data_IF_051319066426
#
_entry.id   IF_051319066426
#
_cell.length_a   1.000
_cell.length_b   1.000
_cell.length_c   1.000
_cell.angle_alpha   90.00
_cell.angle_beta   90.00
_cell.angle_gamma   90.00
#
_symmetry.space_group_name_H-M   'P 1'
#
loop_
_entity.id
_entity.type
_entity.pdbx_description
1 polymer ?
#
# COMPACT_ATOMS: atom_id res chain seq x y z
N UNK A 1 -61.27 -22.07 51.83
CA UNK A 1 -61.77 -21.87 49.63
C UNK A 1 -61.08 -21.20 49.16
N UNK A 2 -61.64 -19.68 49.85
CA UNK A 2 -60.86 -18.28 48.66
C UNK A 2 -59.37 -18.27 48.88
N UNK A 3 -58.96 -18.84 49.97
CA UNK A 3 -57.43 -18.74 50.23
C UNK A 3 -56.55 -19.34 49.35
N UNK A 4 -56.89 -20.63 49.32
CA UNK A 4 -56.18 -21.89 48.16
C UNK A 4 -56.09 -21.14 46.81
N UNK A 5 -57.19 -20.66 46.57
CA UNK A 5 -57.64 -20.23 45.03
C UNK A 5 -56.55 -19.42 45.08
N UNK A 6 -56.38 -18.38 46.02
CA UNK A 6 -55.23 -17.37 45.11
C UNK A 6 -53.75 -17.59 45.08
N UNK A 7 -53.52 -18.62 45.96
CA UNK A 7 -51.82 -19.13 46.31
C UNK A 7 -51.13 -20.02 44.70
N UNK A 8 -52.62 -20.28 44.54
CA UNK A 8 -52.55 -21.50 43.08
C UNK A 8 -52.25 -20.71 41.49
N UNK A 9 -53.29 -19.22 42.10
CA UNK A 9 -53.21 -18.60 40.45
C UNK A 9 -51.98 -17.59 40.91
N UNK A 10 -51.05 -17.41 41.99
CA UNK A 10 -49.93 -16.86 41.78
C UNK A 10 -48.66 -17.50 41.68
N UNK A 11 -48.70 -18.92 42.05
CA UNK A 11 -47.91 -19.94 41.62
C UNK A 11 -47.89 -20.45 39.89
N UNK A 12 -49.02 -20.40 39.30
CA UNK A 12 -49.01 -20.85 37.93
C UNK A 12 -48.87 -19.27 37.49
N UNK A 13 -48.73 -18.21 37.26
CA UNK A 13 -48.41 -17.04 36.64
C UNK A 13 -46.93 -16.38 36.96
N UNK A 14 -46.52 -17.01 38.28
CA UNK A 14 -45.38 -17.09 38.17
C UNK A 14 -44.56 -18.40 37.18
N UNK A 15 -45.11 -19.13 37.19
CA UNK A 15 -44.32 -20.34 36.16
C UNK A 15 -45.23 -19.90 34.90
N UNK A 16 -46.23 -19.76 34.55
CA UNK A 16 -46.07 -18.74 33.12
C UNK A 16 -44.88 -17.83 32.43
N UNK A 17 -44.53 -16.66 33.51
CA UNK A 17 -43.80 -15.78 33.41
C UNK A 17 -42.24 -16.56 33.46
N UNK A 18 -41.90 -17.89 33.77
CA UNK A 18 -40.88 -18.56 33.46
C UNK A 18 -40.40 -18.76 32.22
N UNK A 19 -41.55 -20.25 32.16
CA UNK A 19 -41.98 -20.20 30.35
C UNK A 19 -41.85 -19.45 29.65
N UNK A 20 -42.29 -18.43 29.51
CA UNK A 20 -42.47 -17.17 28.73
C UNK A 20 -41.17 -16.73 28.06
N UNK A 21 -39.98 -16.56 29.85
CA UNK A 21 -38.92 -16.03 29.76
C UNK A 21 -37.74 -16.99 29.06
N UNK A 22 -38.06 -18.15 29.27
CA UNK A 22 -37.23 -19.34 28.56
C UNK A 22 -37.54 -19.23 26.90
N UNK A 23 -38.79 -19.15 26.54
CA UNK A 23 -39.25 -19.10 25.20
C UNK A 23 -38.48 -17.81 24.32
N UNK A 24 -38.80 -16.81 25.00
CA UNK A 24 -37.93 -15.65 24.73
C UNK A 24 -36.52 -15.39 24.84
N UNK A 25 -35.78 -16.56 25.19
CA UNK A 25 -34.50 -16.49 25.16
C UNK A 25 -33.72 -16.87 23.98
N UNK A 26 -34.09 -18.22 23.24
CA UNK A 26 -33.65 -18.35 21.78
C UNK A 26 -33.97 -17.29 20.74
N UNK A 27 -35.46 -16.46 21.15
CA UNK A 27 -35.47 -15.56 20.25
C UNK A 27 -34.24 -13.90 20.39
N UNK A 28 -34.29 -14.09 21.70
CA UNK A 28 -33.01 -12.76 22.31
C UNK A 28 -32.01 -12.99 21.50
N UNK A 29 -31.31 -14.26 21.33
CA UNK A 29 -30.37 -14.92 20.94
C UNK A 29 -30.26 -14.77 19.23
N UNK A 30 -31.26 -15.34 19.01
CA UNK A 30 -31.49 -15.05 17.14
C UNK A 30 -31.04 -13.41 16.65
N UNK A 31 -32.05 -12.58 17.47
CA UNK A 31 -32.25 -11.34 17.05
C UNK A 31 -30.36 -10.78 17.63
N UNK A 32 -29.63 -11.36 18.16
CA UNK A 32 -28.71 -10.79 18.76
C UNK A 32 -27.44 -11.39 17.62
N UNK A 33 -27.56 -12.30 16.88
CA UNK A 33 -27.19 -13.46 16.07
C UNK A 33 -27.34 -12.33 14.59
N UNK A 34 -28.36 -12.31 14.41
CA UNK A 34 -28.60 -11.73 12.86
C UNK A 34 -28.38 -9.76 13.59
N UNK A 35 -28.19 -9.07 14.48
CA UNK A 35 -27.31 -8.15 14.53
C UNK A 35 -26.48 -8.20 14.04
N UNK A 36 -25.78 -9.20 14.78
CA UNK A 36 -23.87 -9.59 14.86
C UNK A 36 -23.04 -9.64 13.34
N UNK A 37 -24.55 -10.56 12.89
CA UNK A 37 -24.00 -10.86 11.12
C UNK A 37 -24.00 -9.84 10.48
N UNK A 38 -24.97 -8.99 10.16
CA UNK A 38 -25.72 -7.49 9.93
C UNK A 38 -24.30 -6.66 10.08
N UNK A 39 -23.80 -6.68 11.48
CA UNK A 39 -22.27 -5.67 11.93
C UNK A 39 -21.54 -6.31 11.42
N UNK A 40 -21.27 -7.11 10.80
CA UNK A 40 -20.24 -8.64 10.48
C UNK A 40 -19.77 -8.00 8.74
N UNK A 41 -21.25 -8.23 8.26
CA UNK A 41 -21.66 -7.82 6.88
C UNK A 41 -21.23 -6.58 6.32
N UNK A 42 -21.33 -5.67 7.54
CA UNK A 42 -20.93 -4.01 7.50
C UNK A 42 -19.10 -3.83 7.54
N UNK A 43 -18.81 -4.47 8.45
CA UNK A 43 -17.09 -4.22 8.81
C UNK A 43 -16.86 -5.26 7.78
N UNK A 44 -17.26 -6.00 7.14
CA UNK A 44 -16.86 -6.94 5.90
C UNK A 44 -16.41 -5.83 4.40
N UNK A 45 -17.42 -5.19 4.18
CA UNK A 45 -17.89 -4.26 3.18
C UNK A 45 -16.78 -3.06 3.29
N UNK A 46 -16.82 -2.65 4.72
CA UNK A 46 -15.79 -1.58 5.20
C UNK A 46 -14.64 -1.89 5.00
N UNK A 47 -14.02 -3.19 5.69
CA UNK A 47 -12.68 -3.41 5.20
C UNK A 47 -12.75 -5.16 4.92
N UNK A 48 -12.35 -5.30 3.84
CA UNK A 48 -12.04 -7.38 3.95
C UNK A 48 -11.06 -7.54 4.54
N UNK A 49 -9.76 -6.72 4.22
CA UNK A 49 -8.29 -7.27 4.49
C UNK A 49 -8.44 -7.74 6.36
N UNK A 50 -9.19 -6.98 6.60
CA UNK A 50 -9.73 -6.99 8.29
C UNK A 50 -10.18 -8.44 8.98
N UNK A 51 -10.97 -9.00 8.03
CA UNK A 51 -12.15 -10.63 7.89
C UNK A 51 -10.72 -11.02 7.42
N UNK A 52 -10.04 -11.08 6.74
CA UNK A 52 -8.51 -12.18 6.23
C UNK A 52 -7.92 -11.89 7.65
N UNK A 53 -7.39 -10.94 7.89
CA UNK A 53 -6.43 -11.16 9.37
C UNK A 53 -7.14 -11.96 10.21
N UNK A 54 -8.67 -11.47 11.17
CA UNK A 54 -8.88 -12.34 11.79
C UNK A 54 -8.91 -13.59 11.67
N UNK A 55 -9.32 -14.14 10.40
CA UNK A 55 -9.64 -15.17 9.96
C UNK A 55 -8.36 -16.04 10.01
N UNK A 56 -7.21 -15.79 9.53
CA UNK A 56 -5.78 -16.02 10.13
C UNK A 56 -5.26 -16.69 11.18
N UNK A 57 -5.49 -15.54 12.28
CA UNK A 57 -5.25 -15.29 13.11
C UNK A 57 -6.01 -16.81 14.53
N UNK A 58 -7.29 -17.07 13.69
CA UNK A 58 -7.65 -18.04 14.26
C UNK A 58 -6.97 -19.60 13.80
N UNK A 59 -6.91 -19.25 12.41
CA UNK A 59 -6.24 -20.26 11.64
C UNK A 59 -5.04 -20.72 12.71
N UNK A 60 -4.09 -20.17 12.58
CA UNK A 60 -2.81 -19.92 13.11
C UNK A 60 -2.89 -20.43 14.76
N UNK A 61 -3.95 -19.68 15.37
CA UNK A 61 -4.15 -20.73 17.00
C UNK A 61 -4.88 -21.68 16.62
N UNK A 62 -5.66 -22.48 16.13
CA UNK A 62 -5.86 -23.78 15.99
C UNK A 62 -5.11 -24.43 15.18
N UNK A 63 -4.28 -24.78 14.61
CA UNK A 63 -2.95 -25.13 13.99
C UNK A 63 -2.24 -25.24 15.06
N UNK A 64 -2.02 -24.78 15.67
CA UNK A 64 -0.79 -24.50 16.70
C UNK A 64 -1.69 -25.55 18.32
N UNK A 65 -2.90 -25.29 18.24
CA UNK A 65 -3.52 -26.03 19.09
C UNK A 65 -4.17 -27.36 18.76
N UNK A 66 -4.08 -27.74 17.28
CA UNK A 66 -4.41 -28.95 17.00
C UNK A 66 -2.89 -29.78 17.13
N UNK A 67 -1.96 -29.39 17.00
CA UNK A 67 -0.47 -29.36 16.99
C UNK A 67 -0.74 -30.52 18.47
N UNK A 68 -1.09 -30.02 19.61
CA UNK A 68 -1.44 -30.53 20.90
C UNK A 68 -1.90 -31.75 21.24
N UNK A 69 -2.80 -32.39 19.73
CA UNK A 69 -3.09 -33.28 20.14
C UNK A 69 -2.69 -34.48 19.32
N UNK A 70 -2.03 -34.03 18.94
CA UNK A 70 -0.48 -35.41 17.97
C UNK A 70 0.20 -35.85 18.88
N UNK A 71 -0.16 -36.73 19.85
CA UNK A 71 0.85 -37.62 20.87
C UNK A 71 1.93 -37.61 21.04
N UNK A 72 2.76 -37.74 19.57
CA UNK A 72 4.77 -37.34 19.98
C UNK A 72 4.89 -35.74 20.29
N UNK A 73 3.91 -35.13 19.34
CA UNK A 73 4.23 -33.84 19.80
C UNK A 73 3.67 -33.02 21.71
N UNK A 74 2.57 -34.18 22.06
CA UNK A 74 2.40 -34.02 23.66
C UNK A 74 3.67 -34.07 24.40
N UNK A 75 3.62 -35.24 24.48
CA UNK A 75 4.84 -36.01 25.20
C UNK A 75 6.36 -35.24 25.45
N UNK A 76 6.42 -34.41 23.57
CA UNK A 76 7.85 -33.88 23.68
C UNK A 76 7.58 -32.94 24.19
N UNK A 77 6.28 -31.76 24.27
CA UNK A 77 6.62 -30.41 24.85
C UNK A 77 5.65 -30.08 26.03
N UNK A 78 4.55 -30.91 26.31
CA UNK A 78 3.91 -31.03 27.96
C UNK A 78 3.53 -29.48 28.53
N UNK A 79 3.71 -29.16 29.23
CA UNK A 79 3.40 -27.34 29.54
C UNK A 79 3.69 -26.36 28.53
N UNK A 80 4.88 -26.47 28.09
CA UNK A 80 5.39 -26.05 27.24
C UNK A 80 4.64 -25.21 25.91
N UNK A 81 3.55 -25.97 25.85
CA UNK A 81 2.69 -26.06 24.79
C UNK A 81 2.09 -24.07 24.49
N UNK A 82 1.96 -24.15 26.11
CA UNK A 82 1.44 -22.80 26.30
C UNK A 82 2.18 -21.59 25.62
N UNK A 83 3.12 -21.85 25.49
CA UNK A 83 4.24 -20.78 24.97
C UNK A 83 3.89 -20.30 23.23
N UNK A 84 3.88 -21.48 22.47
CA UNK A 84 3.98 -21.71 20.97
C UNK A 84 2.00 -20.91 20.61
N UNK A 85 1.47 -20.80 21.69
CA UNK A 85 -0.14 -20.33 21.27
C UNK A 85 0.25 -18.68 21.74
N UNK A 86 0.75 -18.56 22.94
CA UNK A 86 1.48 -17.10 23.01
C UNK A 86 2.23 -16.38 22.28
N UNK A 87 2.88 -17.13 21.13
CA UNK A 87 3.98 -16.70 20.53
C UNK A 87 3.07 -16.73 19.36
N UNK A 88 1.99 -16.74 18.68
CA UNK A 88 1.06 -16.82 17.94
C UNK A 88 0.50 -15.32 18.25
N UNK A 89 -0.38 -14.87 19.11
CA UNK A 89 -1.41 -14.05 20.08
C UNK A 89 -0.03 -12.95 19.79
N UNK A 90 0.87 -13.09 20.32
CA UNK A 90 1.89 -11.83 20.26
C UNK A 90 2.86 -11.55 19.05
N UNK A 91 2.78 -12.18 18.06
CA UNK A 91 3.70 -12.15 16.91
C UNK A 91 3.23 -11.88 15.29
N UNK A 92 1.65 -12.37 15.66
CA UNK A 92 0.44 -12.32 14.25
C UNK A 92 0.63 -11.04 14.31
N UNK A 93 0.52 -10.18 13.00
CA UNK A 93 0.12 -9.19 12.77
C UNK A 93 -0.75 -8.59 11.46
N UNK A 94 -0.78 -7.42 11.01
CA UNK A 94 -1.82 -7.18 10.02
C UNK A 94 -0.98 -7.37 8.74
N UNK A 95 0.49 -7.34 8.21
CA UNK A 95 1.31 -7.73 7.29
C UNK A 95 1.90 -8.83 7.44
N UNK A 96 2.33 -9.37 6.24
CA UNK A 96 3.66 -10.24 6.21
C UNK A 96 5.16 -9.64 6.78
N UNK A 97 5.34 -8.26 6.22
CA UNK A 97 6.55 -8.27 7.29
C UNK A 97 6.75 -7.63 8.26
N UNK A 98 5.45 -7.51 8.82
CA UNK A 98 5.45 -7.17 10.33
C UNK A 98 5.56 -8.43 11.23
N UNK A 99 4.46 -9.07 10.58
CA UNK A 99 4.82 -10.77 11.33
C UNK A 99 5.98 -11.23 11.29
N UNK A 100 6.45 -11.08 10.35
CA UNK A 100 8.38 -11.18 10.27
C UNK A 100 9.33 -10.63 11.15
N UNK A 101 8.95 -9.34 10.93
CA UNK A 101 9.89 -8.30 12.16
C UNK A 101 9.70 -8.43 13.15
N UNK A 102 8.60 -8.42 13.74
CA UNK A 102 8.29 -9.36 15.18
C UNK A 102 8.68 -10.77 15.73
N UNK A 103 8.29 -11.38 14.90
CA UNK A 103 8.81 -13.03 14.91
C UNK A 103 10.01 -13.31 15.31
N UNK A 104 11.16 -12.26 14.22
CA UNK A 104 12.11 -12.48 14.29
C UNK A 104 12.97 -11.85 15.40
N UNK A 105 12.65 -10.61 15.82
CA UNK A 105 12.50 -9.72 16.89
C UNK A 105 12.54 -10.59 18.22
N UNK A 106 11.43 -11.57 18.59
CA UNK A 106 10.87 -12.74 19.59
C UNK A 106 11.93 -13.43 19.57
N UNK A 107 12.17 -13.72 18.46
CA UNK A 107 13.11 -15.07 18.41
C UNK A 107 14.41 -14.66 18.68
N UNK A 108 15.08 -13.68 18.53
CA UNK A 108 16.31 -13.15 18.88
C UNK A 108 16.22 -12.74 20.44
N UNK A 109 15.57 -12.01 20.70
CA UNK A 109 15.50 -11.61 22.28
C UNK A 109 15.03 -13.08 23.32
N UNK A 110 14.42 -14.00 22.70
CA UNK A 110 14.20 -15.20 23.12
C UNK A 110 15.88 -15.93 23.46
N UNK A 111 16.60 -15.96 22.43
CA UNK A 111 17.86 -16.67 22.12
C UNK A 111 18.82 -15.68 22.70
N UNK A 112 18.33 -14.32 23.09
CA UNK A 112 19.77 -13.22 23.89
C UNK A 112 19.36 -13.66 25.37
N UNK A 113 17.77 -13.47 25.62
CA UNK A 113 17.97 -14.27 27.09
C UNK A 113 17.93 -15.12 27.63
N UNK A 114 18.40 -16.64 27.07
CA UNK A 114 18.86 -17.81 27.41
C UNK A 114 20.17 -18.11 26.99
N UNK A 115 20.61 -17.15 26.37
CA UNK A 115 22.11 -16.95 26.10
C UNK A 115 22.84 -16.19 27.57
N UNK A 116 22.08 -14.89 27.95
CA UNK A 116 22.12 -14.26 29.01
C UNK A 116 22.05 -15.11 30.49
N UNK A 117 21.43 -15.84 30.59
CA UNK A 117 21.17 -16.97 31.73
C UNK A 117 21.91 -17.94 31.74
N UNK A 118 22.21 -18.30 30.60
CA UNK A 118 23.58 -19.58 30.44
C UNK A 118 24.47 -18.56 30.52
N UNK A 119 25.06 -18.07 30.96
CA UNK A 119 26.55 -17.28 30.78
C UNK A 119 26.51 -16.53 32.31
N UNK A 120 25.04 -16.13 32.55
CA UNK A 120 25.18 -15.87 34.36
C UNK A 120 25.28 -17.18 35.12
N UNK A 121 24.64 -18.24 34.77
CA UNK A 121 24.82 -18.95 35.00
C UNK A 121 26.46 -19.61 35.18
N UNK A 122 27.14 -19.90 34.11
CA UNK A 122 28.15 -20.37 34.02
C UNK A 122 28.95 -19.63 34.96
N UNK A 123 28.57 -18.06 35.07
CA UNK A 123 29.60 -17.17 36.11
C UNK A 123 29.44 -17.64 37.52
N UNK A 124 28.47 -17.73 37.71
CA UNK A 124 28.13 -18.07 39.10
C UNK A 124 29.07 -19.67 39.80
N UNK A 125 28.89 -20.17 38.87
CA UNK A 125 29.10 -21.53 39.23
C UNK A 125 31.07 -20.89 39.17
N UNK A 126 31.67 -20.02 38.75
CA UNK A 126 33.10 -19.91 38.73
C UNK A 126 33.51 -19.34 39.90
N UNK A 127 32.29 -18.36 40.37
CA UNK A 127 32.88 -17.64 41.50
C UNK A 127 32.64 -17.82 42.94
N UNK A 128 32.68 -19.46 42.81
CA UNK A 128 32.62 -20.22 43.91
C UNK A 128 32.12 -19.82 45.35
N UNK A 129 31.58 -20.97 46.42
CA UNK A 129 30.59 -21.29 47.49
C UNK A 129 30.55 -19.49 47.95
N UNK A 130 31.21 -18.77 47.96
CA UNK A 130 31.41 -17.42 48.98
C UNK A 130 30.06 -16.62 48.05
N UNK A 131 29.84 -16.49 47.18
CA UNK A 131 28.66 -15.34 46.45
C UNK A 131 27.46 -15.91 45.45
N UNK A 132 27.73 -17.63 45.71
CA UNK A 132 26.81 -18.15 44.86
C UNK A 132 25.39 -17.98 45.11
N UNK A 133 25.13 -17.88 46.46
CA UNK A 133 24.03 -17.30 47.13
C UNK A 133 23.23 -16.09 47.10
N UNK A 134 24.36 -14.74 46.97
CA UNK A 134 24.12 -13.55 46.20
C UNK A 134 23.48 -13.18 45.09
N UNK A 135 24.71 -13.58 44.11
CA UNK A 135 24.62 -13.47 42.78
C UNK A 135 23.22 -14.30 41.97
N UNK A 136 23.16 -15.77 42.31
CA UNK A 136 22.00 -16.19 42.05
C UNK A 136 20.83 -16.03 42.43
N UNK A 137 20.59 -15.21 43.80
CA UNK A 137 19.36 -15.11 44.63
C UNK A 137 18.87 -13.59 43.82
N UNK A 138 19.70 -12.60 43.16
CA UNK A 138 19.62 -11.08 42.97
C UNK A 138 19.30 -11.65 41.72
N UNK A 139 19.78 -12.27 40.44
CA UNK A 139 19.67 -12.58 39.47
C UNK A 139 18.53 -13.75 39.11
N UNK A 140 18.33 -14.57 39.92
CA UNK A 140 17.24 -15.95 39.49
C UNK A 140 16.96 -15.84 40.81
N UNK A 141 15.76 -15.83 41.47
CA UNK A 141 14.97 -16.34 42.09
C UNK A 141 15.04 -17.94 42.00
N UNK A 142 15.53 -18.52 43.19
CA UNK A 142 15.69 -20.16 42.28
C UNK A 142 14.50 -20.89 43.75
N UNK A 143 13.42 -20.99 43.61
CA UNK A 143 13.08 -22.73 43.96
C UNK A 143 13.78 -23.18 43.30
N UNK A 144 14.38 -24.17 44.33
CA UNK A 144 15.55 -25.35 44.10
C UNK A 144 14.76 -26.13 43.13
N UNK A 145 15.60 -26.40 41.72
CA UNK A 145 15.49 -27.60 40.76
C UNK A 145 16.76 -28.01 40.22
N UNK A 146 17.03 -29.22 39.71
CA UNK A 146 18.01 -29.76 39.18
C UNK A 146 18.42 -29.45 38.23
N UNK A 147 19.84 -29.17 37.96
CA UNK A 147 20.62 -28.17 36.91
C UNK A 147 20.33 -29.19 35.51
N UNK A 148 20.10 -29.86 35.07
CA UNK A 148 19.89 -30.88 33.73
C UNK A 148 18.30 -30.60 33.55
N UNK A 149 17.13 -30.18 34.09
CA UNK A 149 16.09 -30.04 34.26
C UNK A 149 15.86 -28.69 33.47
N UNK A 150 16.61 -27.76 34.26
CA UNK A 150 16.32 -26.56 33.43
C UNK A 150 16.65 -26.37 31.96
N UNK A 151 17.86 -26.84 31.38
CA UNK A 151 18.16 -26.26 29.80
C UNK A 151 17.21 -27.04 29.40
N UNK A 152 16.68 -28.44 29.85
CA UNK A 152 15.89 -29.37 29.04
C UNK A 152 14.28 -28.06 28.80
N UNK A 153 14.13 -27.72 30.05
CA UNK A 153 12.81 -27.03 29.77
C UNK A 153 13.14 -25.79 29.07
N UNK A 154 14.20 -25.31 29.26
CA UNK A 154 14.38 -23.43 28.51
C UNK A 154 14.06 -24.12 26.86
N UNK A 155 15.11 -25.24 26.22
CA UNK A 155 15.02 -25.83 24.95
C UNK A 155 14.10 -26.21 24.46
N UNK A 156 12.97 -26.74 25.35
CA UNK A 156 11.22 -27.32 24.74
C UNK A 156 10.90 -25.88 24.70
N UNK A 157 10.68 -24.85 25.73
CA UNK A 157 10.22 -23.70 25.28
C UNK A 157 10.68 -22.22 24.45
N UNK A 158 12.01 -22.58 23.90
CA UNK A 158 12.82 -22.30 22.91
C UNK A 158 12.17 -22.95 21.46
N UNK A 159 11.95 -24.34 21.48
CA UNK A 159 11.36 -24.98 20.03
C UNK A 159 9.85 -24.83 20.10
N UNK A 160 9.27 -24.63 21.12
CA UNK A 160 7.62 -24.27 20.71
C UNK A 160 7.77 -22.86 20.64
N UNK A 161 8.03 -22.20 20.97
CA UNK A 161 8.17 -20.49 20.28
C UNK A 161 8.44 -20.73 18.92
N UNK A 162 9.73 -21.01 18.92
CA UNK A 162 10.29 -21.35 17.12
C UNK A 162 9.11 -22.12 16.44
N UNK A 163 8.48 -23.10 16.73
CA UNK A 163 7.30 -23.70 15.91
C UNK A 163 6.34 -22.54 16.00
N UNK A 164 5.49 -21.94 17.12
CA UNK A 164 4.31 -21.72 16.72
C UNK A 164 4.71 -20.50 15.81
N UNK A 165 6.01 -19.58 16.23
CA UNK A 165 6.16 -18.27 15.16
C UNK A 165 6.35 -19.06 13.29
N UNK A 166 6.76 -19.90 13.59
CA UNK A 166 6.77 -20.82 12.14
C UNK A 166 5.69 -21.15 11.41
N UNK A 167 4.53 -21.47 12.34
CA UNK A 167 3.71 -21.56 12.04
C UNK A 167 2.40 -20.10 11.43
N UNK A 168 2.55 -19.43 12.17
CA UNK A 168 2.49 -17.89 11.83
C UNK A 168 2.89 -17.10 10.90
N UNK A 169 4.15 -17.29 10.49
CA UNK A 169 4.58 -16.95 9.37
C UNK A 169 3.93 -17.76 8.25
N UNK A 170 3.90 -19.00 7.81
CA UNK A 170 3.18 -19.98 7.06
C UNK A 170 1.86 -19.30 6.76
N UNK A 171 1.47 -19.11 7.79
CA UNK A 171 -0.11 -18.75 7.58
C UNK A 171 0.00 -17.17 6.77
N UNK A 172 0.77 -16.59 7.67
CA UNK A 172 0.64 -15.04 6.87
C UNK A 172 1.04 -14.97 5.38
N UNK A 173 2.11 -16.22 5.21
CA UNK A 173 2.57 -16.25 3.57
C UNK A 173 1.48 -16.76 2.66
N UNK A 174 0.56 -17.96 3.29
CA UNK A 174 -0.02 -18.50 2.16
C UNK A 174 -1.37 -18.39 2.49
N UNK A 175 -1.87 -17.74 3.19
CA UNK A 175 -3.49 -17.82 3.46
C UNK A 175 -3.54 -15.87 3.42
N UNK A 176 -3.58 -15.69 1.98
CA UNK A 176 -4.46 -14.32 1.61
C UNK A 176 -3.15 -13.27 1.83
N UNK A 177 -2.30 -13.40 1.56
CA UNK A 177 -1.17 -12.43 2.01
C UNK A 177 -1.38 -10.65 1.71
N UNK A 178 -1.01 -10.05 3.04
CA UNK A 178 -1.06 -8.72 2.60
C UNK A 178 0.16 -8.10 3.17
N UNK A 179 0.62 -7.51 2.34
CA UNK A 179 2.07 -7.10 1.82
C UNK A 179 2.24 -5.46 2.07
N UNK A 180 2.81 -4.86 3.31
CA UNK A 180 3.29 -3.31 3.57
C UNK A 180 3.65 -2.72 2.19
N UNK A 181 4.41 -3.70 1.44
CA UNK A 181 5.23 -3.24 0.53
C UNK A 181 4.53 -2.14 -0.98
N UNK A 182 3.49 -3.37 -1.12
CA UNK A 182 2.42 -3.30 -1.57
C UNK A 182 1.52 -1.72 -1.26
N UNK A 183 1.12 -1.62 -0.13
CA UNK A 183 0.79 -0.95 0.58
C UNK A 183 1.14 0.14 0.46
N UNK A 184 2.59 0.86 0.65
CA UNK A 184 3.44 1.27 0.87
C UNK A 184 3.79 2.34 -1.50
N UNK A 185 3.72 1.14 -1.67
CA UNK A 185 3.52 1.38 -3.16
C UNK A 185 2.63 2.40 -3.95
N UNK A 186 1.58 1.70 -3.52
CA UNK A 186 0.71 2.78 -3.62
C UNK A 186 -0.28 3.99 -2.77
N UNK A 187 0.32 3.68 -1.46
CA UNK A 187 0.06 5.35 -0.98
C UNK A 187 1.05 6.70 -1.76
N UNK A 188 2.53 6.10 -1.73
CA UNK A 188 3.17 6.90 -2.32
C UNK A 188 2.81 7.49 -3.72
N UNK A 189 2.42 6.69 -4.63
CA UNK A 189 1.61 7.45 -5.87
C UNK A 189 0.56 7.77 -5.83
N UNK A 190 -0.80 7.33 -4.93
CA UNK A 190 -1.84 8.01 -4.77
C UNK A 190 -1.66 9.68 -3.93
N UNK A 191 -0.23 9.74 -3.16
CA UNK A 191 -0.30 11.02 -2.29
C UNK A 191 -0.05 11.92 -3.52
N UNK A 192 1.15 11.19 -4.57
CA UNK A 192 1.71 11.92 -5.63
C UNK A 192 0.52 12.83 -6.70
N UNK A 193 -0.44 11.37 -7.00
CA UNK A 193 -1.79 11.74 -7.38
C UNK A 193 -2.77 12.78 -7.15
N UNK A 194 -2.92 12.61 -5.51
CA UNK A 194 -3.63 13.72 -4.63
C UNK A 194 -2.88 15.15 -5.21
N UNK A 195 -1.83 14.89 -4.89
CA UNK A 195 -0.76 17.20 -4.85
C UNK A 195 -1.16 17.27 -6.42
N UNK A 196 -0.85 16.45 -7.23
CA UNK A 196 -1.04 16.78 -8.69
C UNK A 196 -2.84 16.80 -9.41
N UNK A 197 -3.84 16.45 -8.78
CA UNK A 197 -4.73 17.17 -8.55
C UNK A 197 -5.54 18.50 -8.10
N UNK A 198 -4.94 18.56 -6.80
CA UNK A 198 -5.05 20.50 -6.17
C UNK A 198 -4.49 20.77 -7.46
N UNK A 199 -3.37 20.81 -8.25
CA UNK A 199 -2.59 21.57 -8.69
C UNK A 199 -3.27 21.97 -10.13
N UNK A 200 -4.01 21.08 -10.71
CA UNK A 200 -4.72 20.83 -11.83
C UNK A 200 -5.73 22.24 -11.46
N UNK A 201 -6.85 21.83 -10.35
CA UNK A 201 -7.85 22.34 -10.13
C UNK A 201 -7.74 24.33 -9.50
N UNK A 202 -6.30 23.95 -8.94
CA UNK A 202 -5.81 25.57 -8.01
C UNK A 202 -5.75 26.57 -9.37
N UNK A 203 -5.48 27.06 -10.68
CA UNK A 203 -5.83 27.73 -10.69
C UNK A 203 -6.80 28.23 -11.48
N UNK A 204 -7.44 27.58 -12.40
CA UNK A 204 -8.99 28.37 -12.10
C UNK A 204 -9.86 28.67 -11.51
N UNK A 205 -9.66 27.86 -10.21
CA UNK A 205 -10.12 28.27 -8.89
C UNK A 205 -9.74 29.63 -8.40
N UNK A 206 -8.20 30.00 -8.17
CA UNK A 206 -7.41 31.11 -7.64
C UNK A 206 -8.16 32.18 -8.50
N UNK A 207 -8.14 32.26 -9.92
CA UNK A 207 -8.29 33.15 -11.18
C UNK A 207 -10.26 33.15 -11.08
N UNK A 208 -11.18 32.78 -10.64
CA UNK A 208 -12.34 32.67 -10.74
C UNK A 208 -13.09 31.95 -12.21
N UNK A 209 -12.28 30.97 -12.76
CA UNK A 209 -12.56 30.60 -14.21
C UNK A 209 -13.66 29.97 -14.79
N UNK A 210 -13.85 29.13 -13.38
CA UNK A 210 -14.91 27.99 -13.27
C UNK A 210 -15.00 27.01 -12.59
N UNK A 211 -14.71 27.38 -11.08
CA UNK A 211 -15.21 26.95 -9.66
C UNK A 211 -15.82 25.93 -9.46
N UNK A 212 -15.40 24.60 -9.33
CA UNK A 212 -16.56 23.39 -8.34
C UNK A 212 -15.99 23.40 -6.84
N UNK A 213 -16.60 24.16 -5.87
CA UNK A 213 -16.39 24.77 -4.88
C UNK A 213 -16.26 22.94 -4.10
N UNK A 214 -17.38 22.34 -4.21
CA UNK A 214 -17.60 20.80 -3.73
C UNK A 214 -16.00 19.94 -3.66
N UNK A 215 -15.49 19.58 -5.43
CA UNK A 215 -14.25 18.82 -5.94
C UNK A 215 -12.90 19.68 -5.49
N UNK A 216 -13.20 21.27 -5.41
CA UNK A 216 -12.22 21.62 -4.49
C UNK A 216 -11.76 21.24 -3.12
N UNK A 217 -12.79 21.22 -2.51
CA UNK A 217 -12.74 21.13 -1.24
C UNK A 217 -12.09 19.58 -1.01
N UNK A 218 -12.62 19.05 -1.70
CA UNK A 218 -11.79 17.35 -1.86
C UNK A 218 -10.71 17.10 -1.89
N UNK A 219 -10.32 18.08 -2.97
CA UNK A 219 -8.60 18.07 -3.24
C UNK A 219 -7.94 18.93 -2.42
N UNK A 220 -8.40 20.25 -1.31
CA UNK A 220 -7.92 20.75 -0.22
C UNK A 220 -7.44 19.56 0.69
N UNK A 221 -8.51 18.32 1.27
CA UNK A 221 -8.40 17.37 2.18
C UNK A 221 -7.61 16.44 1.38
N UNK A 222 -7.18 15.97 -0.18
CA UNK A 222 -5.93 15.51 -0.63
C UNK A 222 -4.55 15.54 -0.14
N UNK A 223 -5.06 16.71 -0.51
CA UNK A 223 -2.96 17.30 -0.31
C UNK A 223 -2.87 17.58 1.26
N UNK A 224 -3.93 17.53 2.14
CA UNK A 224 -3.59 17.30 3.73
C UNK A 224 -3.76 16.28 4.17
N UNK A 225 -4.22 15.23 3.58
CA UNK A 225 -3.81 13.71 4.08
C UNK A 225 -2.53 13.55 3.62
N UNK A 226 -1.45 13.99 2.34
CA UNK A 226 -0.39 13.79 2.39
C UNK A 226 0.95 14.25 3.43
N UNK A 227 0.05 15.66 3.77
CA UNK A 227 0.99 15.96 4.79
C UNK A 227 1.06 15.43 6.01
N UNK A 228 0.24 14.25 6.48
CA UNK A 228 0.48 13.58 7.47
C UNK A 228 0.90 12.20 7.25
N UNK A 229 1.13 11.78 6.18
CA UNK A 229 1.50 10.18 5.81
C UNK A 229 2.45 9.92 6.30
N UNK A 230 3.60 11.11 6.92
CA UNK A 230 5.30 10.41 6.74
C UNK A 230 5.15 8.76 7.78
N UNK A 231 4.25 8.97 9.13
CA UNK A 231 4.74 7.69 10.13
C UNK A 231 4.18 6.40 9.53
N UNK A 232 2.99 7.22 8.78
CA UNK A 232 2.47 5.76 7.96
C UNK A 232 3.35 4.88 6.63
N UNK A 233 4.19 5.71 5.97
CA UNK A 233 4.99 5.75 4.94
C UNK A 233 6.15 4.69 5.50
N UNK A 234 6.77 5.48 6.74
CA UNK A 234 8.08 5.08 7.78
C UNK A 234 7.45 3.66 8.13
N UNK A 235 6.54 3.51 8.98
CA UNK A 235 5.62 2.28 9.19
C UNK A 235 5.83 0.89 8.35
N UNK A 236 5.44 1.42 6.98
CA UNK A 236 5.32 0.53 5.96
C UNK A 236 5.97 -0.25 5.36
N UNK A 237 7.36 1.14 5.40
CA UNK A 237 8.95 0.58 4.70
C UNK A 237 9.37 -0.21 5.27
N UNK A 238 9.33 0.13 6.62
CA UNK A 238 9.96 -0.69 8.15
C UNK A 238 9.50 -2.16 7.62
N UNK A 239 7.97 -2.73 7.84
CA UNK A 239 8.01 -3.80 7.10
C UNK A 239 7.96 -4.36 6.00
N UNK A 240 8.02 -3.61 5.28
CA UNK A 240 8.57 -4.53 4.00
C UNK A 240 9.86 -4.74 3.63
N UNK A 241 10.93 -4.28 4.55
CA UNK A 241 11.98 -4.90 4.73
C UNK A 241 11.99 -6.10 4.76
N UNK A 242 11.38 -6.63 5.31
CA UNK A 242 11.22 -8.07 6.34
C UNK A 242 10.70 -9.14 4.92
N UNK A 243 9.26 -8.28 4.30
CA UNK A 243 8.94 -9.17 2.64
C UNK A 243 9.74 -9.93 2.29
N UNK A 244 9.08 -11.34 1.97
CA UNK A 244 9.91 -12.19 0.87
C UNK A 244 9.25 -11.57 -0.85
N UNK A 245 10.31 -11.83 -1.66
CA UNK A 245 10.00 -11.69 -3.17
C UNK A 245 8.26 -11.82 -3.41
N UNK A 246 7.75 -11.15 -3.62
CA UNK A 246 6.07 -11.73 -4.15
C UNK A 246 5.41 -10.46 -5.46
N UNK A 247 4.57 -10.62 -5.84
CA UNK A 247 3.91 -9.99 -7.14
C UNK A 247 5.03 -9.26 -8.28
N UNK A 248 5.27 -8.10 -8.37
CA UNK A 248 6.03 -7.70 -8.92
C UNK A 248 7.08 -7.03 -7.76
N UNK A 249 7.10 -7.08 -6.90
CA UNK A 249 8.30 -6.54 -6.06
C UNK A 249 9.58 -7.45 -5.91
N UNK A 250 10.92 -7.25 -6.16
CA UNK A 250 12.05 -7.97 -6.19
C UNK A 250 12.49 -8.21 -4.32
N UNK A 251 13.03 -9.30 -4.25
CA UNK A 251 13.76 -9.39 -3.17
C UNK A 251 14.98 -8.23 -2.70
N UNK A 252 14.49 -7.22 -2.21
CA UNK A 252 15.61 -6.23 -1.73
C UNK A 252 15.38 -5.32 -2.29
N UNK A 253 14.09 -4.80 -2.82
CA UNK A 253 13.24 -3.60 -3.21
C UNK A 253 13.61 -2.45 -2.59
N UNK A 254 13.51 -1.02 -3.48
CA UNK A 254 14.81 -0.05 -2.98
C UNK A 254 13.53 1.12 -1.79
N UNK A 255 13.29 0.46 -0.97
CA UNK A 255 12.31 0.69 0.25
C UNK A 255 12.88 2.28 0.26
N UNK A 256 14.06 2.55 0.13
CA UNK A 256 14.43 3.58 0.96
C UNK A 256 14.42 4.65 -0.04
N UNK A 257 13.99 4.53 -1.45
CA UNK A 257 13.55 5.54 -2.97
C UNK A 257 12.12 6.13 -3.02
N UNK A 258 10.89 4.65 -2.08
CA UNK A 258 9.80 5.46 -1.88
C UNK A 258 9.46 6.52 -0.76
N UNK A 259 10.28 6.50 -0.02
CA UNK A 259 10.72 7.21 1.44
C UNK A 259 11.37 8.64 0.80
N UNK A 260 12.31 9.07 -0.16
CA UNK A 260 13.01 9.72 -0.37
C UNK A 260 11.24 10.09 -1.49
N UNK A 261 10.58 9.82 -1.92
CA UNK A 261 9.39 10.34 -2.85
C UNK A 261 8.48 10.89 -2.02
N UNK A 262 8.29 9.85 -0.99
CA UNK A 262 7.41 10.55 -0.11
C UNK A 262 7.64 11.70 0.55
N UNK A 263 9.06 11.96 1.16
CA UNK A 263 9.33 12.99 1.70
C UNK A 263 9.33 14.55 0.56
N UNK A 264 9.78 14.06 -0.53
CA UNK A 264 9.32 15.13 -1.70
C UNK A 264 7.83 15.53 -2.01
N UNK A 265 6.94 14.58 -2.06
CA UNK A 265 5.64 14.96 -2.19
C UNK A 265 4.84 15.78 -1.21
N UNK A 266 5.53 15.45 0.34
CA UNK A 266 5.12 16.48 1.51
C UNK A 266 6.08 17.30 1.54
N UNK A 267 6.75 17.78 0.50
CA UNK A 267 7.61 19.04 0.62
C UNK A 267 6.77 19.75 -0.54
N UNK A 268 6.28 19.46 -1.74
CA UNK A 268 5.41 19.78 -2.45
C UNK A 268 3.99 20.24 -2.10
N UNK A 269 3.59 19.48 -0.86
CA UNK A 269 2.47 19.69 -0.12
C UNK A 269 2.13 20.49 0.73
N UNK A 270 3.55 21.07 1.32
CA UNK A 270 3.81 22.08 2.26
C UNK A 270 3.45 23.75 1.65
N UNK A 271 4.44 23.33 0.23
CA UNK A 271 4.46 24.73 -0.72
C UNK A 271 2.92 24.74 -0.92
N UNK A 272 2.18 23.96 -1.22
CA UNK A 272 0.83 23.79 -1.82
C UNK A 272 -0.21 24.52 -0.73
N UNK A 273 0.09 24.34 0.38
CA UNK A 273 -0.26 24.72 1.68
C UNK A 273 -0.32 25.89 1.69
N UNK A 274 0.61 26.33 1.90
CA UNK A 274 1.46 28.02 1.34
C UNK A 274 0.31 28.54 0.53
N UNK A 275 0.29 28.20 -0.99
CA UNK A 275 -0.35 28.56 -1.19
C UNK A 275 -1.81 28.49 -1.80
N UNK A 276 -2.06 27.24 -1.01
CA UNK A 276 -4.09 27.71 -0.52
C UNK A 276 -4.31 28.67 0.34
N UNK A 277 -3.32 29.12 0.97
CA UNK A 277 -3.93 30.16 1.88
C UNK A 277 -3.92 31.71 1.50
N UNK A 278 -3.18 32.04 0.10
CA UNK A 278 -3.76 32.73 -0.88
C UNK A 278 -4.98 32.99 -1.45
N UNK A 279 -5.82 31.88 -1.42
CA UNK A 279 -7.27 31.98 -2.26
C UNK A 279 -8.14 33.21 -1.59
N UNK A 280 -8.39 33.13 -0.46
CA UNK A 280 -9.27 33.70 0.29
C UNK A 280 -7.96 35.39 0.88
N UNK A 281 -7.52 35.44 0.48
CA UNK A 281 -7.26 36.91 0.97
C UNK A 281 -7.51 37.72 0.18
N UNK A 282 -8.22 38.61 0.81
CA UNK A 282 -8.64 39.90 -0.13
C UNK A 282 -7.69 40.66 -1.04
N UNK A 283 -8.79 40.16 -2.14
CA UNK A 283 -7.50 40.45 -3.40
C UNK A 283 -7.35 41.80 -3.65
N UNK A 284 -6.12 42.21 -3.52
CA UNK A 284 -5.84 43.94 -3.32
C UNK A 284 -5.42 44.36 -4.64
N UNK A 285 -4.94 43.25 -5.75
CA UNK A 285 -4.14 42.92 -6.85
C UNK A 285 -5.12 43.73 -8.09
N UNK A 286 -4.67 44.70 -8.65
CA UNK A 286 -4.75 45.38 -9.34
C UNK A 286 -5.23 45.00 -10.93
N UNK A 287 -7.00 44.43 -11.65
CA UNK A 287 -7.24 43.85 -12.28
C UNK A 287 -6.27 43.47 -13.66
N UNK A 288 -5.37 44.59 -14.11
CA UNK A 288 -4.42 44.82 -15.04
C UNK A 288 -3.21 43.32 -14.80
N UNK A 289 -2.70 43.83 -13.71
CA UNK A 289 -1.52 42.86 -13.49
C UNK A 289 -2.19 41.35 -13.01
N UNK A 290 -3.57 40.93 -12.58
CA UNK A 290 -3.71 39.97 -12.51
C UNK A 290 -3.96 39.21 -14.26
N UNK A 291 -4.82 39.82 -14.81
CA UNK A 291 -4.56 39.17 -16.19
C UNK A 291 -3.20 38.99 -16.63
N UNK A 292 -2.14 39.65 -16.49
CA UNK A 292 -0.53 39.26 -17.34
C UNK A 292 0.06 38.47 -16.82
N UNK A 293 -0.55 37.99 -16.04
CA UNK A 293 0.10 36.84 -14.72
C UNK A 293 -0.63 35.34 -14.55
N UNK A 294 -1.98 35.52 -15.06
CA UNK A 294 -3.00 34.74 -15.29
C UNK A 294 -2.83 33.23 -16.12
N UNK A 295 -2.73 33.73 -17.04
CA UNK A 295 -2.52 32.63 -18.15
C UNK A 295 -1.52 31.95 -18.00
N UNK A 296 0.13 32.03 -17.51
CA UNK A 296 1.52 31.20 -17.21
C UNK A 296 0.80 30.87 -16.04
N UNK A 297 0.55 30.94 -14.74
CA UNK A 297 0.20 30.37 -13.37
C UNK A 297 -0.81 29.53 -13.68
N UNK A 298 -1.81 29.56 -14.82
CA UNK A 298 -2.60 28.44 -15.20
C UNK A 298 -2.29 27.70 -15.94
N UNK A 299 -1.40 27.46 -16.58
CA UNK A 299 -0.59 26.95 -17.14
C UNK A 299 0.64 25.78 -16.86
N UNK A 300 1.54 26.89 -15.85
CA UNK A 300 2.28 25.99 -14.59
C UNK A 300 1.62 25.18 -13.67
N UNK A 301 0.67 25.60 -13.23
CA UNK A 301 0.17 25.05 -11.92
C UNK A 301 -0.75 23.45 -12.39
N UNK A 302 -1.07 23.38 -14.03
CA UNK A 302 -1.79 22.50 -14.73
C UNK A 302 -1.01 21.42 -15.32
N UNK A 303 -0.22 22.43 -15.66
CA UNK A 303 1.23 21.43 -16.92
C UNK A 303 1.96 20.30 -15.22
N UNK A 304 1.98 20.80 -14.30
CA UNK A 304 2.60 20.70 -13.16
C UNK A 304 2.05 19.15 -12.53
N UNK A 305 0.32 19.62 -11.81
CA UNK A 305 -0.66 18.83 -12.07
C UNK A 305 -0.79 17.58 -12.69
N UNK A 306 -0.42 17.55 -14.32
CA UNK A 306 -0.20 16.69 -14.95
C UNK A 306 0.46 15.55 -14.85
N UNK A 307 2.13 16.64 -15.20
CA UNK A 307 3.17 15.70 -14.42
C UNK A 307 3.37 14.75 -13.44
N UNK A 308 2.80 15.06 -12.16
CA UNK A 308 2.37 15.09 -10.68
C UNK A 308 1.55 13.52 -10.83
N UNK A 309 0.52 13.36 -11.76
CA UNK A 309 -0.35 12.39 -11.96
C UNK A 309 0.22 11.47 -13.09
N UNK A 310 0.47 11.81 -14.17
CA UNK A 310 1.99 10.77 -14.60
C UNK A 310 2.80 9.74 -13.81
N UNK A 311 3.70 10.59 -13.55
CA UNK A 311 4.35 10.32 -12.35
C UNK A 311 3.76 9.00 -11.42
N UNK A 312 2.28 9.40 -11.08
CA UNK A 312 1.65 8.61 -9.98
C UNK A 312 1.31 7.08 -11.04
N UNK A 313 0.80 7.35 -12.14
CA UNK A 313 0.48 6.35 -13.19
C UNK A 313 1.56 5.65 -13.12
N UNK A 314 2.59 6.07 -13.14
CA UNK A 314 4.09 5.46 -13.68
C UNK A 314 4.88 4.12 -12.73
N UNK A 315 4.46 5.10 -11.34
CA UNK A 315 4.57 4.14 -9.78
C UNK A 315 3.63 2.91 -10.07
N UNK A 316 2.10 3.40 -9.98
CA UNK A 316 1.13 2.35 -9.87
C UNK A 316 1.50 1.06 -10.74
N UNK A 317 1.81 1.72 -12.12
CA UNK A 317 2.06 0.73 -13.04
C UNK A 317 3.43 -0.41 -13.05
N UNK A 318 4.60 0.05 -12.60
CA UNK A 318 5.80 0.18 -12.31
C UNK A 318 6.36 0.07 -13.78
N UNK A 319 5.86 1.31 -14.82
CA UNK A 319 6.47 1.28 -16.03
C UNK A 319 6.74 2.92 -16.04
N UNK A 320 7.99 2.93 -16.52
CA UNK A 320 8.28 4.20 -16.96
C UNK A 320 7.72 5.26 -18.01
N UNK A 321 7.48 6.28 -17.32
CA UNK A 321 6.58 7.57 -18.17
C UNK A 321 7.38 8.55 -18.73
N UNK A 322 7.53 8.59 -20.35
CA UNK A 322 7.89 9.98 -20.99
C UNK A 322 7.57 11.23 -20.61
N UNK A 323 5.94 10.78 -20.88
CA UNK A 323 4.67 11.80 -21.06
C UNK A 323 5.38 12.66 -19.78
N UNK A 324 5.32 12.34 -18.47
CA UNK A 324 5.92 13.26 -17.11
C UNK A 324 6.46 14.34 -17.47
N UNK A 325 7.89 14.03 -18.18
CA UNK A 325 9.15 14.91 -18.77
C UNK A 325 8.16 16.26 -19.60
N UNK A 326 7.43 15.15 -20.47
CA UNK A 326 7.11 16.44 -21.43
C UNK A 326 6.60 17.78 -20.62
N UNK A 327 5.62 17.36 -20.01
CA UNK A 327 4.79 18.00 -19.09
C UNK A 327 5.69 18.88 -17.64
N UNK A 328 6.45 18.33 -17.45
CA UNK A 328 7.40 19.02 -16.38
C UNK A 328 8.09 19.96 -17.31
N UNK A 329 8.52 20.08 -18.49
CA UNK A 329 9.36 21.01 -19.38
C UNK A 329 8.33 22.08 -20.38
N UNK A 330 7.00 21.75 -19.82
CA UNK A 330 5.85 22.74 -20.19
C UNK A 330 5.85 23.86 -19.11
N UNK A 331 5.62 22.98 -18.05
CA UNK A 331 5.53 24.21 -16.64
C UNK A 331 7.02 24.72 -16.56
N UNK A 332 8.41 24.51 -17.07
CA UNK A 332 9.26 25.36 -17.20
C UNK A 332 9.20 26.32 -17.91
N UNK A 333 9.00 26.03 -18.45
CA UNK A 333 8.50 27.27 -20.03
C UNK A 333 8.26 28.36 -19.61
N UNK A 334 6.43 27.66 -18.94
CA UNK A 334 5.90 28.92 -18.34
C UNK A 334 6.26 29.81 -17.02
N UNK A 335 7.17 29.01 -16.23
CA UNK A 335 7.68 29.68 -15.11
C UNK A 335 8.66 30.92 -15.51
N UNK A 336 9.54 30.66 -16.46
CA UNK A 336 10.44 31.15 -17.26
C UNK A 336 9.96 32.36 -17.55
N UNK A 337 8.68 32.42 -18.42
CA UNK A 337 7.82 32.86 -18.96
C UNK A 337 6.96 34.07 -17.90
N UNK A 338 6.29 33.49 -17.19
CA UNK A 338 5.93 34.32 -15.99
C UNK A 338 6.96 35.36 -15.09
N UNK A 339 9.09 34.31 -14.48
CA UNK A 339 9.07 35.17 -14.65
C UNK A 339 10.23 36.58 -15.29
N UNK A 340 9.74 36.33 -16.60
CA UNK A 340 10.21 37.96 -17.44
C UNK A 340 8.99 38.54 -16.90
N UNK A 341 7.54 38.20 -17.00
CA UNK A 341 6.70 39.05 -16.73
C UNK A 341 6.55 40.25 -15.92
N UNK A 342 7.10 39.14 -14.67
CA UNK A 342 6.72 39.60 -13.20
C UNK A 342 8.37 40.60 -13.39
N UNK A 343 9.01 40.30 -13.84
CA UNK A 343 9.88 41.60 -14.14
C UNK A 343 9.79 42.86 -14.56
N UNK A 344 9.40 42.55 -15.47
CA UNK A 344 8.68 43.82 -16.29
C UNK A 344 7.48 44.74 -15.99
N UNK A 345 6.45 43.62 -14.82
CA UNK A 345 5.93 44.32 -14.25
C UNK A 345 6.10 45.39 -12.69
N UNK A 346 7.16 44.44 -12.23
CA UNK A 346 7.93 45.08 -11.23
C UNK A 346 9.00 46.43 -11.39
N UNK A 347 8.91 46.62 -12.59
CA UNK A 347 9.74 48.02 -13.48
C UNK A 347 8.53 49.17 -13.52
N UNK A 348 7.25 48.53 -14.22
CA UNK A 348 6.31 49.45 -14.71
C UNK A 348 5.68 50.20 -13.97
N UNK A 349 5.67 49.62 -12.54
CA UNK A 349 4.08 49.79 -11.74
C UNK A 349 5.24 50.54 -10.21
N UNK A 350 5.17 51.57 -9.89
CA UNK A 350 5.72 52.19 -8.29
C UNK A 350 4.84 51.82 -7.31
N UNK A 351 3.36 50.75 -7.37
CA UNK A 351 3.12 50.31 -5.90
C UNK A 351 3.57 48.65 -5.73
N UNK A 352 4.75 48.61 -5.22
CA UNK A 352 4.84 47.64 -4.74
C UNK A 352 4.18 46.62 -4.16
N UNK A 353 3.68 47.04 -2.64
CA UNK A 353 2.75 46.46 -2.12
C UNK A 353 1.62 45.50 -2.57
N UNK A 354 1.21 46.32 -3.39
CA UNK A 354 -0.43 45.79 -4.32
C UNK A 354 0.10 44.74 -4.88
N UNK A 355 1.40 44.40 -5.37
CA UNK A 355 2.05 43.28 -6.47
C UNK A 355 2.43 41.70 -5.60
N UNK A 356 2.71 42.20 -4.35
CA UNK A 356 3.26 41.14 -3.02
C UNK A 356 2.10 40.03 -3.37
N UNK A 357 0.87 39.74 -2.97
CA UNK A 357 0.35 39.13 -3.33
C UNK A 357 0.39 37.61 -4.32
N UNK A 358 0.64 38.58 -5.57
CA UNK A 358 0.48 37.83 -6.85
C UNK A 358 2.01 37.20 -7.42
N UNK A 359 2.88 38.13 -6.77
CA UNK A 359 3.80 37.72 -6.81
C UNK A 359 4.36 36.55 -5.94
N UNK A 360 3.65 36.60 -5.07
CA UNK A 360 4.38 35.38 -4.07
C UNK A 360 3.07 34.09 -4.79
N UNK A 361 2.21 34.35 -4.63
CA UNK A 361 1.54 32.99 -5.54
C UNK A 361 2.50 32.70 -6.79
N UNK A 362 2.48 33.05 -8.19
CA UNK A 362 3.89 33.25 -8.85
C UNK A 362 5.39 32.39 -8.11
N UNK A 363 5.60 32.58 -7.59
CA UNK A 363 6.92 32.19 -6.67
C UNK A 363 6.99 30.79 -5.81
N UNK A 364 5.60 30.83 -4.98
CA UNK A 364 5.45 29.32 -5.17
C UNK A 364 5.32 28.24 -6.29
N UNK A 365 4.23 29.19 -7.18
CA UNK A 365 4.00 28.34 -8.36
C UNK A 365 5.43 27.75 -8.94
N UNK A 366 6.26 28.56 -9.05
CA UNK A 366 7.76 28.12 -9.55
C UNK A 366 8.35 27.68 -9.12
N UNK A 367 8.81 27.28 -7.21
CA UNK A 367 8.85 26.40 -5.96
C UNK A 367 8.25 25.30 -6.21
N UNK A 368 7.28 24.61 -6.64
CA UNK A 368 6.30 23.59 -6.75
C UNK A 368 6.75 23.54 -8.01
N UNK A 369 7.13 23.88 -9.34
CA UNK A 369 7.83 23.75 -10.44
C UNK A 369 9.14 22.74 -10.12
N UNK A 370 9.88 23.54 -9.45
CA UNK A 370 11.10 22.87 -9.13
C UNK A 370 11.16 21.22 -7.90
N UNK A 371 10.09 21.51 -7.18
CA UNK A 371 9.90 20.25 -6.53
C UNK A 371 8.87 19.07 -7.21
N UNK A 372 8.34 19.21 -8.79
CA UNK A 372 7.99 18.48 -9.40
C UNK A 372 9.04 17.59 -10.15
N UNK A 373 10.21 18.68 -10.35
CA UNK A 373 11.35 18.19 -11.44
C UNK A 373 11.94 17.27 -10.64
N UNK A 374 12.06 17.43 -9.21
CA UNK A 374 12.62 16.70 -8.00
C UNK A 374 12.53 14.97 -7.92
N UNK A 375 11.00 15.26 -7.87
CA UNK A 375 10.13 14.50 -7.92
C UNK A 375 10.25 13.59 -9.00
N UNK A 376 10.35 13.87 -10.18
CA UNK A 376 10.77 13.29 -11.39
C UNK A 376 11.42 12.39 -11.64
N UNK A 377 12.92 13.12 -10.87
CA UNK A 377 14.02 12.83 -10.51
C UNK A 377 14.20 11.68 -9.95
N UNK A 378 13.61 11.39 -8.78
CA UNK A 378 13.80 9.96 -7.93
C UNK A 378 12.63 8.80 -8.30
N UNK A 379 11.38 9.39 -9.03
CA UNK A 379 11.15 8.25 -9.44
C UNK A 379 11.43 7.68 -10.58
N UNK A 380 12.38 8.61 -11.57
CA UNK A 380 13.16 7.79 -12.70
C UNK A 380 14.64 7.38 -12.04
N UNK A 381 14.94 7.35 -10.87
CA UNK A 381 16.28 7.08 -10.18
C UNK A 381 15.36 5.59 -10.12
N UNK A 382 13.82 5.72 -8.68
CA UNK A 382 13.24 4.34 -9.03
C UNK A 382 13.13 3.44 -9.67
N UNK A 383 12.60 3.65 -10.91
CA UNK A 383 12.12 3.18 -11.64
C UNK A 383 13.21 2.08 -12.67
N UNK A 384 14.18 2.91 -12.27
CA UNK A 384 15.80 2.27 -12.78
C UNK A 384 16.22 1.42 -12.05
N UNK A 385 16.10 1.42 -10.46
CA UNK A 385 16.91 0.74 -9.52
C UNK A 385 15.51 -0.30 -9.57
N UNK A 386 13.95 -0.13 -9.60
CA UNK A 386 13.17 -1.21 -9.03
C UNK A 386 13.16 -2.52 -10.44
N UNK A 387 13.90 -1.68 -11.80
CA UNK A 387 13.81 -2.28 -12.77
C UNK A 387 11.97 -2.46 -13.41
N UNK A 388 11.62 -1.18 -13.50
CA UNK A 388 10.19 -0.82 -13.95
C UNK A 388 10.06 -1.86 -15.34
N UNK A 389 9.27 -2.35 -16.01
CA UNK A 389 9.28 -2.39 -17.05
C UNK A 389 9.10 -1.73 -18.08
N UNK A 390 9.64 -1.88 -19.34
CA UNK A 390 8.64 -1.30 -20.32
C UNK A 390 8.06 -1.58 -21.13
N UNK A 391 6.62 -0.95 -21.28
CA UNK A 391 5.67 -1.93 -22.36
C UNK A 391 6.10 -1.78 -23.39
N UNK A 392 6.99 -2.63 -23.74
CA UNK A 392 7.12 -2.76 -25.61
C UNK A 392 5.72 -2.88 -26.22
N UNK A 393 5.12 -1.68 -26.55
CA UNK A 393 4.03 -1.85 -27.57
C UNK A 393 4.41 -3.14 -28.45
N UNK A 394 4.11 -3.95 -28.73
CA UNK A 394 3.77 -5.16 -29.46
C UNK A 394 3.11 -4.46 -30.50
N UNK A 395 3.87 -4.09 -31.32
CA UNK A 395 3.15 -3.62 -32.66
C UNK A 395 3.37 -5.07 -33.55
N UNK A 396 1.92 -5.83 -33.14
CA UNK A 396 2.11 -7.08 -34.16
C UNK A 396 2.53 -6.84 -35.43
N UNK A 397 4.19 -7.40 -35.94
CA UNK A 397 4.76 -7.11 -37.32
C UNK A 397 3.77 -8.28 -37.94
N UNK A 398 3.01 -7.71 -39.14
CA UNK A 398 2.56 -7.85 -40.34
C UNK A 398 3.86 -8.85 -41.00
N UNK A 399 3.33 -10.50 -40.76
CA UNK A 399 4.66 -10.49 -41.49
C UNK A 399 5.13 -11.06 -43.12
N UNK A 400 5.90 -9.97 -43.31
CA UNK A 400 6.55 -10.51 -44.49
C UNK A 400 6.93 -11.90 -44.79
N UNK A 401 5.77 -11.95 -46.08
CA UNK A 401 5.74 -13.22 -46.64
C UNK A 401 7.40 -13.40 -47.24
N UNK A 402 8.12 -14.16 -46.96
CA UNK A 402 9.70 -14.11 -47.77
C UNK A 402 9.53 -15.41 -48.36
N UNK A 403 9.36 -15.73 -49.52
CA UNK A 403 9.78 -16.76 -50.33
C UNK A 403 10.95 -17.50 -50.13
N UNK A 404 10.78 -18.50 -49.42
CA UNK A 404 11.87 -19.52 -49.43
C UNK A 404 12.37 -19.65 -50.81
N UNK A 405 13.22 -19.34 -51.28
CA UNK A 405 14.29 -20.14 -52.59
C UNK A 405 15.12 -21.38 -51.90
N UNK A 406 14.99 -22.72 -52.08
CA UNK A 406 15.71 -23.64 -52.13
C UNK A 406 17.06 -23.65 -52.85
N UNK A 407 17.83 -24.27 -52.18
CA UNK A 407 19.33 -24.37 -53.03
C UNK A 407 19.41 -25.22 -53.85
N UNK A 408 20.19 -24.57 -54.90
CA UNK A 408 20.35 -25.29 -56.38
C UNK A 408 21.83 -27.16 -55.83
N UNK A 409 21.16 -27.88 -56.91
CA UNK A 409 22.17 -29.02 -56.84
C UNK A 409 21.67 -29.23 -58.43
N UNK A 410 22.75 -29.82 -59.32
CA UNK A 410 23.15 -29.82 -60.32
C UNK A 410 22.84 -30.76 -60.99
N UNK A 411 22.47 -30.31 -62.72
CA UNK A 411 22.09 -31.20 -63.44
C UNK A 411 22.64 -32.84 -64.19
N UNK A 412 22.01 -33.40 -64.73
CA UNK A 412 22.08 -34.65 -65.75
C UNK A 412 21.14 -34.77 -66.42
N UNK A 413 20.96 -34.57 -67.51
CA UNK A 413 20.26 -35.53 -68.96
C UNK A 413 18.99 -36.63 -68.75
N UNK A 414 18.17 -35.94 -69.60
CA UNK A 414 17.65 -36.55 -70.97
C UNK A 414 16.54 -37.27 -70.47
N UNK A 415 15.61 -36.59 -71.72
CA UNK A 415 14.22 -37.25 -72.66
C UNK A 415 13.08 -36.92 -72.07
N UNK A 416 11.90 -36.57 -72.54
CA UNK A 416 10.66 -36.91 -73.53
C UNK A 416 9.74 -36.66 -72.55
N UNK A 417 8.34 -35.97 -73.18
CA UNK A 417 7.26 -36.44 -73.04
C UNK A 417 6.37 -35.19 -72.76
N UNK A 418 5.79 -34.56 -74.29
CA UNK A 418 4.65 -33.62 -74.14
C UNK A 418 2.83 -33.91 -73.27
N UNK A 419 2.64 -32.55 -73.31
CA UNK A 419 1.24 -31.98 -73.40
C UNK A 419 0.40 -31.24 -72.44
N UNK A 420 0.44 -30.38 -72.87
CA UNK A 420 -0.73 -29.37 -73.30
C UNK A 420 -2.14 -29.88 -71.97
N UNK A 421 -2.90 -28.93 -71.58
CA UNK A 421 -3.76 -27.06 -71.89
C UNK A 421 -4.25 -26.91 -70.64
N UNK A 422 -4.41 -25.41 -70.77
CA UNK A 422 -4.44 -23.98 -70.45
C UNK A 422 -6.26 -24.32 -69.87
N UNK A 423 -6.56 -23.77 -68.85
CA UNK A 423 -7.74 -22.51 -69.01
C UNK A 423 -7.56 -21.32 -67.79
N UNK A 424 -7.68 -19.75 -68.51
CA UNK A 424 -7.77 -19.06 -67.71
C UNK A 424 -9.04 -18.36 -67.86
N UNK A 425 -9.69 -18.35 -67.08
CA UNK A 425 -10.97 -16.72 -67.33
C UNK A 425 -10.91 -16.01 -66.28
N UNK A 426 -10.85 -14.42 -66.76
CA UNK A 426 -11.16 -13.68 -65.78
C UNK A 426 -11.96 -12.45 -66.88
N UNK A 427 -12.50 -12.10 -65.13
CA UNK A 427 -13.58 -10.74 -66.05
C UNK A 427 -15.30 -10.80 -65.57
N UNK A 428 -15.63 -9.53 -65.80
CA UNK A 428 -15.35 -8.47 -64.84
C UNK A 428 -16.42 -7.97 -64.35
N UNK A 429 -16.18 -6.59 -63.66
CA UNK A 429 -17.03 -5.77 -63.06
C UNK A 429 -18.24 -4.93 -64.10
N UNK A 430 -18.99 -4.69 -63.54
CA UNK A 430 -20.02 -3.64 -63.98
C UNK A 430 -20.67 -2.78 -62.91
N UNK A 431 -21.13 -1.10 -62.93
CA UNK A 431 -21.95 -0.91 -62.56
C UNK A 431 -23.01 -0.19 -62.72
N UNK A 432 -24.10 0.27 -61.67
CA UNK A 432 -24.87 1.68 -61.53
C UNK A 432 -25.98 0.93 -61.45
N UNK A 433 -26.68 1.66 -60.58
CA UNK A 433 -28.32 2.51 -60.26
C UNK A 433 -29.61 1.95 -59.38
N UNK A 434 -29.81 3.24 -58.70
CA UNK A 434 -30.62 3.99 -58.66
C UNK A 434 -32.10 2.79 -57.77
N UNK A 435 -32.86 3.63 -56.75
CA UNK A 435 -34.04 3.37 -56.08
C UNK A 435 -34.66 2.42 -55.53
N UNK A 436 -35.31 2.92 -54.45
CA UNK A 436 -36.81 2.72 -54.36
C UNK A 436 -37.33 1.96 -52.79
N UNK A 437 -37.75 2.57 -51.88
CA UNK A 437 -38.62 2.66 -51.02
C UNK A 437 -38.98 0.98 -50.30
N UNK A 438 -38.42 0.45 -48.80
CA UNK A 438 -39.87 0.54 -48.44
C UNK A 438 -39.51 0.50 -47.33
#
# INVERSE_FOLDING_TARGET
>A
MASEVNHSNEDMAADAGWLGRLTALPRKIACKVVELAKKMKKLGQDDPRRISHSFKVGLAITIVSSLYYFKPLYDGFGSSAMWAVFTVINVFEFSVGATLGKGLNRGFATLLAGALGFGAYHLANLTGERSEHILVGILCLPTSYREEEILKIALQRATTILIGGLITVLVCIFVYPVWAGGDLHNLVATNMEKVGTFLEGFGPQYFETSGNEEHYKACVEGYKNVLNSKQIEDNLANFAWWEPCHGQFRFRQPWKLYLKVGSQSRQCAYRIDALNGYLNSDLQTPPQIRSKIQEPCIKMSSETGRALKELAVAIKTMTPSSSAQSHIAKAKIAAMNLKSMLKTVIWEEINLLEVIPDATVASLLVDIVSCAEKLAESTNELASLAKFKRMDHKVTPEEPTCTREKPMHPCTSDTSGTHHVIAINLQPATSLSEKGNS
#
